data_IF_669626413198
#
_entry.id   IF_669626413198
#
_cell.length_a   1.000
_cell.length_b   1.000
_cell.length_c   1.000
_cell.angle_alpha   90.00
_cell.angle_beta   90.00
_cell.angle_gamma   90.00
#
_symmetry.space_group_name_H-M   'P 1'
#
loop_
_entity.id
_entity.type
_entity.pdbx_description
1 polymer ?
#
# COMPACT_ATOMS: atom_id res chain seq x y z
N UNK A 1 -1.67 1.44 -18.77
CA UNK A 1 -1.95 0.17 -18.35
C UNK A 1 -2.12 -0.91 -19.56
N UNK A 2 -3.25 -0.49 -20.59
CA UNK A 2 -3.75 -0.82 -21.38
C UNK A 2 -2.18 -1.22 -22.59
N UNK A 3 -1.40 -0.99 -22.86
CA UNK A 3 -0.10 -0.98 -23.50
C UNK A 3 0.97 -1.71 -22.88
N UNK A 4 0.76 -2.44 -21.68
CA UNK A 4 1.65 -3.47 -20.70
C UNK A 4 2.26 -2.28 -20.20
N UNK A 5 2.36 -1.24 -19.50
CA UNK A 5 2.75 -0.24 -18.23
C UNK A 5 2.37 -0.55 -17.25
N UNK A 6 3.31 -0.96 -15.97
CA UNK A 6 3.12 -0.69 -14.86
C UNK A 6 3.19 0.49 -13.60
N UNK A 7 2.39 0.72 -13.03
CA UNK A 7 2.28 1.75 -12.45
C UNK A 7 2.53 1.31 -10.91
N UNK A 8 3.39 2.82 -10.19
CA UNK A 8 4.33 2.50 -8.49
C UNK A 8 3.35 3.51 -7.73
N UNK A 9 3.04 3.47 -6.93
CA UNK A 9 2.24 3.92 -6.23
C UNK A 9 2.39 3.83 -4.52
N UNK A 10 2.56 5.07 -4.05
CA UNK A 10 2.47 4.94 -2.66
C UNK A 10 1.71 5.16 -1.74
N UNK A 11 1.39 4.21 -0.85
CA UNK A 11 0.06 4.17 -0.58
C UNK A 11 0.17 4.36 1.26
N UNK A 12 0.76 4.76 1.72
CA UNK A 12 0.75 4.85 3.40
C UNK A 12 0.84 6.58 3.62
N UNK A 13 0.46 7.63 2.51
CA UNK A 13 -0.26 8.22 2.63
C UNK A 13 -1.51 8.56 2.66
N UNK A 14 -2.01 9.89 3.88
CA UNK A 14 -2.95 10.27 3.85
C UNK A 14 -3.83 10.85 2.25
N UNK A 15 -4.96 10.25 2.08
CA UNK A 15 -6.07 11.00 1.00
C UNK A 15 -7.03 11.28 1.25
N UNK A 16 -7.46 12.56 0.88
CA UNK A 16 -8.64 13.60 1.59
C UNK A 16 -9.64 12.89 1.21
N UNK A 17 -9.69 12.33 -0.11
CA UNK A 17 -10.83 12.02 -1.20
C UNK A 17 -11.08 10.26 -0.60
N UNK A 18 -10.09 9.96 0.06
CA UNK A 18 -10.15 8.22 0.17
C UNK A 18 -11.48 7.72 0.82
N UNK A 19 -11.05 6.18 1.53
CA UNK A 19 -12.35 6.09 2.52
C UNK A 19 -11.41 5.49 3.58
N UNK A 20 -12.61 5.70 4.54
CA UNK A 20 -11.92 5.42 5.68
C UNK A 20 -11.57 3.82 5.87
N UNK A 21 -10.59 3.41 5.87
CA UNK A 21 -10.64 2.01 6.28
C UNK A 21 -9.18 1.83 7.48
N UNK A 22 -9.61 0.91 8.51
CA UNK A 22 -8.34 0.30 9.07
C UNK A 22 -7.12 0.25 8.72
N UNK A 23 -6.26 0.83 9.74
CA UNK A 23 -4.78 0.52 9.67
C UNK A 23 -4.56 0.81 10.80
N UNK A 24 -3.71 -0.20 11.37
CA UNK A 24 -3.34 -0.19 12.91
C UNK A 24 -4.66 -0.35 13.47
N UNK A 25 -5.34 -0.82 13.20
CA UNK A 25 -6.72 -0.91 14.21
C UNK A 25 -7.39 0.69 14.43
N UNK A 26 -7.45 1.72 13.33
CA UNK A 26 -8.05 2.79 13.88
C UNK A 26 -8.18 3.22 12.43
N UNK A 27 -9.49 3.69 11.80
CA UNK A 27 -10.24 3.95 10.79
C UNK A 27 -9.07 5.55 10.34
N UNK A 28 -8.32 4.68 8.87
CA UNK A 28 -7.99 6.01 8.29
C UNK A 28 -8.21 6.35 6.46
N UNK A 29 -8.31 7.61 6.60
CA UNK A 29 -8.54 7.66 4.77
C UNK A 29 -7.23 7.27 4.14
N UNK A 30 -7.83 6.60 3.07
CA UNK A 30 -6.88 5.67 2.46
C UNK A 30 -6.99 5.52 0.89
N UNK A 31 -6.51 5.43 0.16
CA UNK A 31 -6.57 5.81 -1.34
C UNK A 31 -7.27 4.41 -1.65
N UNK A 32 -8.28 4.27 -2.97
CA UNK A 32 -8.37 3.18 -3.23
C UNK A 32 -8.36 3.17 -4.69
N UNK A 33 -7.48 3.72 -4.97
CA UNK A 33 -7.18 3.29 -6.31
C UNK A 33 -6.50 2.45 -6.78
N UNK A 34 -5.50 1.98 -5.83
CA UNK A 34 -4.81 0.40 -6.24
C UNK A 34 -6.05 -0.49 -6.56
N UNK A 35 -7.39 -0.61 -5.51
CA UNK A 35 -8.07 -1.51 -5.77
C UNK A 35 -8.80 -1.66 -6.61
N UNK A 36 -9.14 0.05 -7.43
CA UNK A 36 -9.63 -0.24 -8.56
C UNK A 36 -9.39 -0.42 -10.02
N UNK A 37 -7.62 0.08 -9.57
CA UNK A 37 -6.83 -1.05 -10.82
C UNK A 37 -6.98 -2.32 -10.89
N UNK A 38 -7.00 -3.06 -9.81
CA UNK A 38 -6.62 -4.36 -9.70
C UNK A 38 -8.26 -4.70 -10.27
N UNK A 39 -9.15 -3.95 -9.67
CA UNK A 39 -10.60 -4.99 -10.32
C UNK A 39 -11.17 -4.83 -11.74
N UNK A 40 -10.48 -3.65 -11.89
CA UNK A 40 -10.62 -2.79 -13.51
C UNK A 40 -9.77 -3.94 -14.58
N UNK A 41 -8.47 -4.31 -14.46
CA UNK A 41 -7.95 -4.64 -15.24
C UNK A 41 -6.97 -6.00 -14.64
N UNK A 42 -7.13 -6.27 -13.51
CA UNK A 42 -6.55 -7.55 -13.16
C UNK A 42 -5.35 -7.85 -12.94
N UNK A 43 -4.83 -6.67 -12.76
CA UNK A 43 -3.21 -6.84 -12.78
C UNK A 43 -3.19 -7.49 -11.44
N UNK A 44 -1.58 -7.70 -11.18
CA UNK A 44 -1.13 -8.49 -9.94
C UNK A 44 -0.35 -6.80 -8.96
N UNK A 45 -0.07 -7.03 -8.12
CA UNK A 45 0.62 -6.59 -6.62
C UNK A 45 1.78 -6.74 -6.69
N UNK A 46 2.73 -6.33 -6.89
CA UNK A 46 4.16 -5.84 -5.90
C UNK A 46 4.68 -5.02 -5.20
N UNK A 47 4.39 -6.32 -3.38
CA UNK A 47 4.71 -4.81 -2.70
C UNK A 47 6.37 -4.90 -2.27
N UNK A 48 6.89 -3.42 -2.73
CA UNK A 48 8.40 -3.07 -2.53
C UNK A 48 8.26 -2.44 -1.36
N UNK A 49 9.40 -2.76 -0.51
CA UNK A 49 9.81 -2.49 0.53
C UNK A 49 11.15 -1.39 0.53
N UNK A 50 11.10 -0.49 1.15
CA UNK A 50 12.49 0.09 1.05
C UNK A 50 12.87 0.52 2.58
N UNK A 51 14.83 0.62 2.82
CA UNK A 51 14.96 0.33 3.93
C UNK A 51 16.38 1.06 3.99
N UNK A 52 16.56 1.97 4.57
CA UNK A 52 17.82 2.30 4.92
C UNK A 52 18.44 2.15 5.96
N UNK A 53 19.96 1.50 5.50
CA UNK A 53 20.85 0.72 5.72
C UNK A 53 21.66 1.11 6.89
N UNK A 54 22.65 2.54 6.01
CA UNK A 54 23.48 3.20 6.78
C UNK A 54 23.39 4.65 5.95
N UNK A 55 24.54 5.43 6.58
CA UNK A 55 24.03 6.84 6.01
C UNK A 55 23.38 7.44 4.36
N UNK A 56 23.97 6.73 3.47
CA UNK A 56 23.58 6.79 2.10
C UNK A 56 23.40 5.46 1.41
N UNK A 57 22.90 4.43 2.29
CA UNK A 57 22.93 3.12 1.63
C UNK A 57 20.96 2.68 1.50
N UNK A 58 20.36 2.40 0.43
CA UNK A 58 19.51 2.48 0.59
C UNK A 58 19.09 0.28 -0.16
N UNK A 59 18.53 -0.26 0.87
CA UNK A 59 18.17 -1.68 0.33
C UNK A 59 16.65 -1.60 -0.25
N UNK A 60 16.18 -1.78 -1.72
CA UNK A 60 15.02 -2.01 -2.30
C UNK A 60 14.48 -3.58 -2.19
N UNK A 61 13.55 -4.32 -1.41
CA UNK A 61 12.87 -5.30 -1.76
C UNK A 61 11.93 -5.54 -2.37
N UNK A 62 11.55 -6.29 -3.67
CA UNK A 62 10.62 -6.61 -4.23
C UNK A 62 10.03 -7.94 -3.78
N UNK A 63 8.92 -7.61 -3.25
CA UNK A 63 8.27 -9.28 -2.90
C UNK A 63 7.67 -10.00 -4.06
N UNK A 64 7.02 -11.23 -3.56
CA UNK A 64 6.29 -11.64 -4.49
C UNK A 64 4.84 -11.20 -4.89
N UNK A 65 4.61 -11.29 -6.08
CA UNK A 65 3.26 -10.78 -6.95
C UNK A 65 2.14 -11.54 -6.08
N UNK A 66 1.28 -10.57 -5.65
CA UNK A 66 -0.28 -10.77 -5.23
C UNK A 66 -1.18 -10.97 -5.75
N UNK A 67 -1.87 -11.69 -6.42
CA UNK A 67 -2.74 -11.94 -7.19
C UNK A 67 -4.33 -12.14 -6.18
N UNK A 68 -5.29 -10.61 -6.15
CA UNK A 68 -6.18 -10.75 -5.82
C UNK A 68 -7.18 -11.46 -6.14
N UNK A 69 -8.36 -12.34 -5.88
CA UNK A 69 -9.46 -13.14 -6.36
C UNK A 69 -10.51 -12.01 -6.86
N UNK A 70 -11.41 -12.49 -7.90
CA UNK A 70 -12.53 -11.74 -8.38
C UNK A 70 -13.36 -11.15 -7.25
N UNK A 71 -13.76 -11.92 -6.16
CA UNK A 71 -14.49 -12.06 -5.68
C UNK A 71 -14.71 -10.93 -4.05
N UNK A 72 -13.75 -10.40 -4.65
CA UNK A 72 -12.91 -9.37 -3.24
C UNK A 72 -13.46 -7.86 -3.66
N UNK A 73 -14.11 -7.18 -3.18
CA UNK A 73 -14.86 -5.50 -3.36
C UNK A 73 -13.32 -4.62 -3.42
N UNK A 74 -13.61 -4.02 -3.83
CA UNK A 74 -12.50 -2.66 -3.67
C UNK A 74 -12.19 -2.12 -1.78
N UNK A 75 -13.28 -2.60 -1.07
CA UNK A 75 -13.07 -2.36 0.33
C UNK A 75 -11.88 -3.36 0.82
N UNK A 76 -12.57 -4.69 0.29
CA UNK A 76 -11.70 -5.60 0.98
C UNK A 76 -10.00 -5.71 0.59
N UNK A 77 -9.99 -5.18 -0.76
CA UNK A 77 -8.50 -5.23 -1.40
C UNK A 77 -7.71 -4.03 -0.84
N UNK A 78 -8.23 -2.62 -0.56
CA UNK A 78 -7.94 -1.73 0.27
C UNK A 78 -7.21 -2.13 1.74
N UNK A 79 -8.47 -3.14 2.49
CA UNK A 79 -8.06 -3.36 3.76
C UNK A 79 -6.72 -4.13 4.00
N UNK A 80 -6.89 -5.73 2.83
CA UNK A 80 -5.22 -6.17 2.74
C UNK A 80 -4.22 -5.85 2.31
N UNK A 81 -4.38 -4.65 1.38
CA UNK A 81 -3.14 -3.67 1.03
C UNK A 81 -2.92 -2.90 2.27
N UNK A 82 -3.47 -2.27 3.08
CA UNK A 82 -3.55 -1.55 4.03
C UNK A 82 -2.33 -2.72 5.33
N UNK A 83 -2.72 -4.02 5.54
CA UNK A 83 -2.28 -4.76 6.10
C UNK A 83 -0.97 -5.74 6.26
N UNK A 84 -0.75 -5.41 4.63
CA UNK A 84 0.65 -5.75 3.87
C UNK A 84 1.38 -4.59 4.26
N UNK A 85 1.17 -2.73 4.18
CA UNK A 85 1.86 -2.46 4.52
C UNK A 85 1.96 -1.82 5.92
N UNK A 86 0.95 -2.26 7.02
CA UNK A 86 0.98 -2.61 7.95
C UNK A 86 2.23 -3.28 8.81
N UNK A 87 2.44 -4.17 8.26
CA UNK A 87 3.34 -5.17 8.07
C UNK A 87 4.98 -4.94 7.95
N UNK A 88 4.80 -4.44 6.66
CA UNK A 88 6.53 -3.58 6.27
C UNK A 88 6.80 -2.11 7.60
N UNK A 89 5.36 -1.49 7.39
CA UNK A 89 6.09 -0.73 8.63
C UNK A 89 7.06 -1.03 9.90
N UNK A 90 6.02 -2.41 10.30
CA UNK A 90 6.60 -2.92 11.64
C UNK A 90 8.10 -3.62 11.54
N UNK A 91 8.52 -3.70 10.20
CA UNK A 91 10.00 -3.80 10.21
C UNK A 91 10.90 -3.10 10.77
N UNK A 92 10.83 -1.79 10.29
CA UNK A 92 11.74 -0.56 10.75
C UNK A 92 10.81 0.48 11.33
N UNK A 93 9.88 0.45 12.08
CA UNK A 93 8.65 1.57 12.59
C UNK A 93 9.69 2.64 12.51
N UNK A 94 10.94 3.07 13.27
CA UNK A 94 11.57 4.04 13.32
C UNK A 94 11.58 5.00 11.42
N UNK A 95 11.74 4.54 10.82
CA UNK A 95 12.02 5.00 8.84
C UNK A 95 10.46 5.30 8.74
N UNK A 96 9.16 4.97 9.12
CA UNK A 96 8.30 5.70 8.66
C UNK A 96 7.84 6.96 9.57
N UNK A 97 7.36 8.07 8.42
CA UNK A 97 6.98 9.50 9.06
C UNK A 97 6.04 9.46 10.10
N UNK A 98 6.05 9.08 10.98
CA UNK A 98 4.56 9.36 11.77
C UNK A 98 4.31 10.56 11.95
N UNK A 99 4.76 11.73 12.11
CA UNK A 99 4.51 12.91 11.98
C UNK A 99 3.51 12.84 11.19
N UNK A 100 3.40 12.38 10.00
CA UNK A 100 2.30 12.57 9.15
C UNK A 100 0.89 11.93 9.43
N UNK A 101 -0.20 12.93 9.58
CA UNK A 101 -1.75 12.48 10.47
C UNK A 101 -2.16 11.97 9.56
N UNK A 102 -2.16 10.54 9.42
CA UNK A 102 -2.67 9.63 8.78
C UNK A 102 -4.04 9.20 8.95
N UNK A 103 -4.36 9.28 10.31
CA UNK A 103 -6.12 9.26 10.65
C UNK A 103 -6.62 10.25 10.39
N UNK A 104 -6.23 11.22 10.36
CA UNK A 104 -6.80 12.53 10.50
C UNK A 104 -8.01 13.19 9.06
#
# INVERSE_FOLDING_TARGET
>A
FKNGVSIALMIDQRVSEGKKIKFFNHEAYTTTIPAQLIRKFGCDVIPVYIERNKRYHFNIKFFEPISFGKNKNIMQVTLELNKILEKMILKNPDQWIWTHNRWK
#
